data_IF_923387600619
#
_entry.id   IF_923387600619
#
_cell.length_a   1.000
_cell.length_b   1.000
_cell.length_c   1.000
_cell.angle_alpha   90.00
_cell.angle_beta   90.00
_cell.angle_gamma   90.00
#
_symmetry.space_group_name_H-M   'P 1'
#
loop_
_entity.id
_entity.type
_entity.pdbx_description
1 polymer ?
#
# COMPACT_ATOMS: atom_id res chain seq x y z
N UNK A 1 3.22 -0.26 -0.16
CA UNK A 1 1.84 -0.68 0.58
C UNK A 1 1.94 -2.19 1.25
N UNK A 2 1.60 -2.29 2.61
CA UNK A 2 1.88 -3.87 3.17
C UNK A 2 1.82 -3.29 4.73
N UNK A 3 1.67 -4.48 5.24
CA UNK A 3 1.30 -4.79 6.85
C UNK A 3 1.97 -5.44 7.37
N UNK A 4 2.91 -6.36 7.10
CA UNK A 4 3.33 -7.12 7.58
C UNK A 4 4.45 -8.23 6.72
N UNK A 5 5.01 -8.69 8.18
CA UNK A 5 5.65 -9.95 7.84
C UNK A 5 6.56 -10.96 9.00
N UNK A 6 6.88 -12.23 8.38
CA UNK A 6 7.39 -12.63 9.47
C UNK A 6 6.64 -12.82 10.68
N UNK A 7 5.47 -13.11 10.97
CA UNK A 7 5.07 -13.32 12.18
C UNK A 7 4.69 -11.49 12.85
N UNK A 8 4.94 -10.32 12.49
CA UNK A 8 5.03 -9.22 12.85
C UNK A 8 4.05 -8.36 11.71
N UNK A 9 2.95 -7.46 12.56
CA UNK A 9 2.54 -6.81 11.93
C UNK A 9 3.04 -4.70 12.21
N UNK A 10 2.51 -4.02 11.25
CA UNK A 10 3.19 -2.84 11.83
C UNK A 10 2.33 -2.17 12.70
N UNK A 11 1.17 -2.40 12.64
CA UNK A 11 0.27 -1.94 13.89
C UNK A 11 0.22 -2.86 15.28
N UNK A 12 1.18 -3.76 15.27
CA UNK A 12 1.64 -3.89 16.52
C UNK A 12 2.53 -3.02 17.49
N UNK A 13 2.54 -1.89 16.71
CA UNK A 13 2.99 -0.35 17.15
C UNK A 13 4.29 -0.82 18.49
N UNK A 14 5.33 -1.47 17.79
CA UNK A 14 6.71 -1.70 18.93
C UNK A 14 8.05 -1.49 17.80
N UNK A 15 9.31 -0.59 18.30
CA UNK A 15 10.36 -0.66 17.36
C UNK A 15 10.71 -2.01 16.71
N UNK A 16 10.19 -3.10 17.69
CA UNK A 16 10.52 -4.31 17.56
C UNK A 16 9.93 -4.99 15.87
N UNK A 17 8.96 -4.81 15.87
CA UNK A 17 7.86 -4.79 14.89
C UNK A 17 8.97 -4.47 13.58
N UNK A 18 8.92 -2.98 13.41
CA UNK A 18 9.05 -2.28 12.52
C UNK A 18 10.10 -2.85 11.70
N UNK A 19 11.25 -3.45 13.30
CA UNK A 19 12.56 -3.53 12.68
C UNK A 19 13.08 -4.84 11.89
N UNK A 20 12.16 -5.75 12.71
CA UNK A 20 12.17 -6.93 11.68
C UNK A 20 11.35 -6.97 10.47
N UNK A 21 10.08 -6.33 9.92
CA UNK A 21 9.60 -6.15 9.10
C UNK A 21 10.46 -5.78 8.00
N UNK A 22 11.52 -4.12 8.55
CA UNK A 22 12.64 -3.79 7.56
C UNK A 22 13.49 -4.78 7.45
N UNK A 23 13.95 -5.39 8.02
CA UNK A 23 15.14 -6.50 7.58
C UNK A 23 14.61 -7.59 6.83
N UNK A 24 13.34 -8.23 6.92
CA UNK A 24 12.44 -8.81 6.17
C UNK A 24 12.70 -8.35 4.85
N UNK A 25 12.09 -7.31 4.69
CA UNK A 25 11.75 -6.53 3.54
C UNK A 25 13.49 -5.88 2.49
N UNK A 26 14.23 -5.70 3.11
CA UNK A 26 15.60 -5.16 2.66
C UNK A 26 15.78 -6.84 2.15
N UNK A 27 16.28 -8.03 3.03
CA UNK A 27 16.44 -9.26 2.32
C UNK A 27 15.95 -9.96 1.49
N UNK A 28 14.78 -9.29 0.63
CA UNK A 28 14.33 -9.70 -0.16
C UNK A 28 14.05 -8.41 -1.55
N UNK A 29 15.28 -7.42 -1.47
CA UNK A 29 15.08 -6.15 -2.36
C UNK A 29 14.58 -4.91 -1.78
N UNK A 30 13.39 -4.97 -1.18
CA UNK A 30 13.13 -3.80 -0.83
C UNK A 30 13.88 -2.85 0.30
N UNK A 31 14.36 -1.75 -0.02
CA UNK A 31 15.24 -1.09 0.52
C UNK A 31 14.46 0.14 1.22
N UNK A 32 13.39 0.74 0.55
CA UNK A 32 12.42 1.49 1.27
C UNK A 32 11.42 0.73 1.64
N UNK A 33 10.75 1.42 2.26
CA UNK A 33 9.38 1.02 2.96
C UNK A 33 8.39 2.23 2.97
N UNK A 34 7.05 1.50 2.86
CA UNK A 34 5.76 2.55 3.41
C UNK A 34 4.87 1.68 4.05
N UNK A 35 5.25 1.20 5.40
CA UNK A 35 3.92 0.02 5.64
C UNK A 35 2.29 1.14 5.59
N UNK A 36 0.95 0.09 5.68
CA UNK A 36 -0.20 0.33 6.04
C UNK A 36 -0.54 0.35 7.77
N UNK A 37 -1.54 1.15 8.14
CA UNK A 37 -1.87 0.75 9.42
C UNK A 37 -2.95 -0.30 8.68
N UNK A 38 -3.86 -0.31 9.96
CA UNK A 38 -5.31 -0.72 9.35
C UNK A 38 -6.27 0.14 10.34
N UNK A 39 -7.55 0.02 10.22
CA UNK A 39 -8.77 0.70 11.16
C UNK A 39 -8.45 0.15 12.66
N UNK A 40 -8.01 1.15 13.63
CA UNK A 40 -7.97 1.08 14.63
C UNK A 40 -8.62 2.38 15.70
N UNK A 41 -8.75 2.12 17.10
CA UNK A 41 -8.41 3.82 17.87
C UNK A 41 -8.05 4.19 17.13
N UNK A 42 -8.73 5.34 17.44
CA UNK A 42 -7.44 7.17 17.16
C UNK A 42 -6.04 6.86 17.78
N UNK A 43 -6.67 7.09 19.45
CA UNK A 43 -5.75 7.11 20.29
C UNK A 43 -4.21 5.98 20.26
N UNK A 44 -4.80 4.96 19.27
CA UNK A 44 -3.88 3.76 19.57
C UNK A 44 -3.19 4.17 17.68
N UNK A 45 -4.18 4.31 16.81
CA UNK A 45 -3.20 4.99 15.86
C UNK A 45 -2.13 5.86 15.82
N UNK A 46 -2.52 6.79 16.85
CA UNK A 46 -1.25 7.77 17.47
C UNK A 46 -0.20 7.50 17.99
N UNK A 47 -0.26 6.25 19.12
CA UNK A 47 0.69 5.68 19.34
C UNK A 47 1.51 4.89 18.61
N UNK A 48 0.81 4.42 17.39
CA UNK A 48 1.79 3.55 16.46
C UNK A 48 2.77 4.68 15.77
N UNK A 49 1.61 5.61 14.99
CA UNK A 49 2.73 6.95 14.94
C UNK A 49 3.91 7.52 15.11
N UNK A 50 3.63 7.39 16.73
CA UNK A 50 4.56 7.91 17.67
C UNK A 50 5.63 6.69 17.72
N UNK A 51 5.42 5.74 18.24
CA UNK A 51 6.40 4.49 17.75
C UNK A 51 7.09 4.61 16.54
N UNK A 52 6.77 4.94 15.50
CA UNK A 52 7.20 5.05 13.88
C UNK A 52 8.38 5.91 13.87
N UNK A 53 7.65 7.13 14.17
CA UNK A 53 8.48 8.79 14.67
C UNK A 53 9.82 8.01 14.77
N UNK A 54 9.08 7.94 16.46
CA UNK A 54 10.59 7.27 16.95
C UNK A 54 11.65 6.22 16.84
N UNK A 55 11.47 5.43 15.77
CA UNK A 55 12.12 4.85 14.92
C UNK A 55 12.66 5.26 14.21
N UNK A 56 12.32 6.29 13.45
CA UNK A 56 12.88 6.73 11.97
C UNK A 56 14.38 7.25 12.58
N UNK A 57 14.17 8.08 14.05
CA UNK A 57 15.07 8.75 14.14
C UNK A 57 16.24 8.09 14.47
N UNK A 58 16.41 6.65 14.87
CA UNK A 58 17.36 6.14 15.33
C UNK A 58 18.07 5.44 13.65
N UNK A 59 19.62 5.26 13.94
CA UNK A 59 20.30 4.57 13.00
C UNK A 59 19.98 2.84 13.12
N UNK A 60 19.14 2.63 12.37
CA UNK A 60 18.66 1.02 11.63
C UNK A 60 19.36 0.02 10.92
N UNK A 61 19.26 -0.83 10.71
CA UNK A 61 20.14 -1.92 9.86
C UNK A 61 18.40 -1.78 9.46
N UNK A 62 18.27 -2.76 7.59
CA UNK A 62 17.04 -3.04 6.90
C UNK A 62 16.78 -2.15 6.09
N UNK A 63 15.47 -2.01 5.64
CA UNK A 63 15.11 -0.87 4.69
C UNK A 63 14.54 0.26 5.17
N UNK A 64 14.59 1.49 4.70
CA UNK A 64 14.44 2.37 5.11
C UNK A 64 12.96 2.94 5.41
N UNK A 65 12.48 3.51 6.36
CA UNK A 65 10.89 4.05 6.55
C UNK A 65 11.07 4.96 5.86
N UNK A 66 10.49 5.20 4.93
CA UNK A 66 9.49 6.49 4.15
C UNK A 66 8.76 7.16 4.33
N UNK A 67 7.98 6.15 4.80
CA UNK A 67 6.36 6.64 4.54
C UNK A 67 5.05 5.86 5.48
N UNK A 68 3.93 6.30 5.52
CA UNK A 68 3.06 5.20 6.35
C UNK A 68 1.93 5.72 5.18
N UNK A 69 1.31 4.97 4.98
CA UNK A 69 -0.04 4.83 4.23
C UNK A 69 -1.34 4.40 5.59
N UNK A 70 -1.84 5.60 5.86
CA UNK A 70 -3.12 5.57 6.58
C UNK A 70 -4.31 4.52 5.39
N UNK A 71 -4.47 3.09 6.32
CA UNK A 71 -5.53 2.38 5.41
C UNK A 71 -6.99 2.63 6.66
N UNK A 72 -7.73 3.36 6.47
CA UNK A 72 -8.93 3.78 7.16
C UNK A 72 -7.86 4.48 8.63
N UNK A 73 -8.87 5.44 9.34
CA UNK A 73 -10.21 4.61 9.94
C UNK A 73 -11.21 5.84 9.13
N UNK A 74 -10.89 6.19 7.80
CA UNK A 74 -11.79 6.84 6.99
C UNK A 74 -13.07 6.03 5.85
N UNK A 75 -13.12 5.26 6.21
CA UNK A 75 -13.36 4.01 5.24
C UNK A 75 -14.90 3.88 5.34
N UNK A 76 -15.26 3.00 4.57
CA UNK A 76 -16.53 2.57 3.68
C UNK A 76 -16.99 1.14 4.38
N UNK A 77 -17.96 1.61 5.60
CA UNK A 77 -18.26 0.01 6.65
C UNK A 77 -18.93 -1.15 4.76
N UNK A 78 -19.80 -0.39 4.20
CA UNK A 78 -19.82 -1.46 3.14
C UNK A 78 -18.95 -2.59 2.19
N UNK A 79 -17.54 -1.56 2.01
CA UNK A 79 -16.18 -1.87 1.59
C UNK A 79 -15.14 -2.05 2.72
N UNK A 80 -15.26 -2.61 4.19
CA UNK A 80 -14.19 -2.65 5.08
C UNK A 80 -13.35 -4.02 4.61
N UNK A 81 -13.79 -5.15 3.90
CA UNK A 81 -12.64 -5.95 3.88
C UNK A 81 -12.46 -6.60 5.13
N UNK A 82 -11.07 -6.75 5.20
CA UNK A 82 -10.52 -7.06 6.62
C UNK A 82 -10.36 -6.17 7.67
N UNK A 83 -10.77 -4.53 7.43
CA UNK A 83 -11.20 -3.67 9.06
C UNK A 83 -11.99 -4.07 9.55
N UNK A 84 -12.16 -3.57 10.75
CA UNK A 84 -12.57 -4.01 12.18
C UNK A 84 -13.83 -2.84 12.17
N UNK A 85 -14.50 -3.31 11.60
CA UNK A 85 -15.89 -1.64 11.50
C UNK A 85 -16.30 -0.86 12.80
N UNK A 86 -15.83 -1.13 13.75
CA UNK A 86 -16.41 -0.50 15.05
C UNK A 86 -15.49 1.00 15.26
N UNK A 87 -14.57 0.53 14.31
CA UNK A 87 -13.47 1.93 14.30
C UNK A 87 -13.48 2.68 13.45
N UNK A 88 -14.25 2.31 12.25
CA UNK A 88 -14.05 3.42 11.37
C UNK A 88 -15.63 4.59 11.40
N UNK A 89 -14.74 5.52 11.41
CA UNK A 89 -14.98 7.06 11.46
C UNK A 89 -15.16 8.01 9.84
N UNK A 90 -16.09 9.07 10.61
CA UNK A 90 -16.25 9.85 9.15
C UNK A 90 -14.81 10.68 9.19
N UNK A 91 -14.83 10.99 7.82
CA UNK A 91 -13.48 12.48 8.21
C UNK A 91 -13.46 13.25 8.97
N UNK A 92 -12.06 13.77 9.63
CA UNK A 92 -12.34 14.60 10.13
C UNK A 92 -10.59 15.50 10.52
N UNK A 93 -10.60 16.33 9.84
CA UNK A 93 -9.86 17.01 9.71
C UNK A 93 -8.98 17.54 10.99
N UNK A 94 -9.34 17.46 12.59
CA UNK A 94 -8.39 17.64 13.41
C UNK A 94 -7.74 16.59 13.73
N UNK A 95 -8.56 14.96 13.64
CA UNK A 95 -8.52 13.99 13.84
C UNK A 95 -7.03 13.29 12.39
N UNK A 96 -7.65 14.26 11.72
CA UNK A 96 -6.19 13.67 10.32
C UNK A 96 -4.79 14.64 11.16
N UNK A 97 -5.58 16.15 11.43
CA UNK A 97 -3.66 16.53 12.05
C UNK A 97 -3.76 16.07 13.12
N UNK A 98 -4.00 15.53 13.84
CA UNK A 98 -3.55 14.49 15.31
C UNK A 98 -2.15 13.37 14.82
N UNK A 99 -3.16 12.49 14.12
CA UNK A 99 -2.19 11.68 13.08
C UNK A 99 -1.01 12.12 12.04
N UNK A 100 -0.76 13.22 11.28
CA UNK A 100 0.09 13.23 10.68
C UNK A 100 0.87 14.23 11.60
N UNK A 101 0.44 14.63 13.02
CA UNK A 101 1.59 14.92 14.44
C UNK A 101 2.00 14.33 14.56
N UNK A 102 1.49 13.42 15.23
CA UNK A 102 2.17 11.87 16.05
C UNK A 102 3.04 11.16 14.99
N UNK A 103 2.98 11.41 13.77
CA UNK A 103 4.03 10.50 12.72
C UNK A 103 5.55 11.50 12.18
N UNK A 104 5.19 12.72 12.74
CA UNK A 104 6.28 13.76 12.44
C UNK A 104 6.74 13.82 10.98
N UNK A 105 5.43 13.54 10.01
CA UNK A 105 5.52 13.83 8.87
C UNK A 105 5.91 12.49 7.55
N UNK A 106 5.53 11.29 8.72
CA UNK A 106 5.92 10.24 8.29
C UNK A 106 4.66 9.83 7.45
N UNK A 107 3.68 10.08 7.74
CA UNK A 107 2.08 9.69 7.14
C UNK A 107 1.98 10.33 5.63
N UNK A 108 2.37 9.39 4.57
CA UNK A 108 2.26 10.29 3.50
C UNK A 108 1.25 9.93 2.69
N UNK A 109 -0.23 9.22 3.10
CA UNK A 109 -1.14 8.86 2.56
C UNK A 109 -2.00 8.79 3.60
N UNK A 110 -3.34 9.16 3.48
CA UNK A 110 -4.85 9.05 4.62
C UNK A 110 -6.00 8.41 3.27
N UNK A 111 -6.12 7.48 3.38
CA UNK A 111 -7.30 6.75 2.66
C UNK A 111 -8.59 7.27 2.81
N UNK A 112 -9.47 7.26 2.20
CA UNK A 112 -10.82 7.69 2.43
C UNK A 112 -12.15 6.71 1.90
N UNK A 113 -13.22 7.17 2.24
CA UNK A 113 -14.19 6.15 1.36
C UNK A 113 -15.27 7.80 0.85
N UNK A 114 -15.22 8.57 0.09
CA UNK A 114 -15.72 9.41 -0.36
C UNK A 114 -17.78 9.73 -0.25
N UNK A 115 -17.80 8.65 -0.29
CA UNK A 115 -19.22 8.25 -0.89
C UNK A 115 -20.23 8.25 1.07
N UNK A 116 -19.13 8.07 2.02
CA UNK A 116 -19.57 7.84 3.37
C UNK A 116 -19.60 9.38 4.05
N UNK A 117 -18.72 10.00 3.61
CA UNK A 117 -18.80 11.53 3.90
C UNK A 117 -19.47 12.36 3.28
N UNK A 118 -20.05 13.61 4.18
CA UNK A 118 -21.04 14.37 3.53
C UNK A 118 -20.14 15.35 3.00
N UNK A 119 -19.19 16.04 3.38
CA UNK A 119 -18.16 16.84 3.31
C UNK A 119 -17.11 15.87 2.70
N UNK A 120 -16.73 15.07 2.18
CA UNK A 120 -15.71 14.42 1.51
C UNK A 120 -14.71 15.66 0.67
N UNK A 121 -15.21 16.37 -0.17
CA UNK A 121 -14.97 16.79 -1.13
C UNK A 121 -14.04 18.25 -0.03
N UNK A 122 -14.32 19.17 0.88
CA UNK A 122 -13.76 20.05 1.86
C UNK A 122 -13.23 19.15 2.48
N UNK A 123 -12.92 18.49 2.97
CA UNK A 123 -12.08 17.80 3.50
C UNK A 123 -10.48 17.35 2.51
N UNK A 124 -10.90 16.94 1.81
CA UNK A 124 -9.83 16.59 0.04
C UNK A 124 -8.96 18.29 0.27
N UNK A 125 -9.86 19.05 -0.21
CA UNK A 125 -9.11 20.59 -0.12
C UNK A 125 -8.69 20.98 0.60
N UNK A 126 -9.07 20.98 2.06
CA UNK A 126 -8.30 21.33 3.26
C UNK A 126 -6.47 20.36 3.76
N UNK A 127 -6.78 18.85 2.97
CA UNK A 127 -5.86 18.48 3.47
C UNK A 127 -4.37 17.95 2.36
N UNK A 128 -4.86 18.04 1.10
CA UNK A 128 -4.04 17.78 -0.33
C UNK A 128 -2.99 18.21 -0.29
N UNK A 129 -2.53 19.46 0.57
CA UNK A 129 -1.14 20.09 0.81
C UNK A 129 -0.57 19.52 1.40
N UNK A 130 -1.08 18.96 2.88
CA UNK A 130 -0.92 18.52 3.66
C UNK A 130 -0.08 16.75 3.71
N UNK A 131 -1.08 16.09 3.39
CA UNK A 131 -0.81 14.60 3.27
C UNK A 131 -1.40 14.49 1.56
N UNK A 132 -1.49 13.15 0.87
CA UNK A 132 -1.98 12.92 -0.12
C UNK A 132 -3.33 11.94 -0.28
N UNK A 133 -4.31 12.62 -0.40
CA UNK A 133 -5.66 11.84 -0.12
C UNK A 133 -6.03 10.48 -1.43
N UNK A 134 -6.08 9.00 -0.88
CA UNK A 134 -6.03 8.15 -1.62
C UNK A 134 -7.43 7.92 -1.47
N UNK A 135 -8.27 7.33 -2.29
CA UNK A 135 -9.08 6.06 -2.15
C UNK A 135 -9.01 5.05 -2.25
N UNK A 136 -10.01 4.62 -1.17
CA UNK A 136 -9.56 3.53 -0.19
C UNK A 136 -10.41 2.70 0.31
N UNK A 137 -10.72 1.47 0.16
CA UNK A 137 -12.42 0.56 0.77
C UNK A 137 -13.43 1.11 0.63
N UNK A 138 -13.68 1.92 -0.48
CA UNK A 138 -14.87 2.67 -0.94
C UNK A 138 -15.92 2.32 -1.93
N UNK A 139 -17.18 2.74 -1.45
CA UNK A 139 -17.88 2.42 -2.56
C UNK A 139 -18.50 3.52 -3.53
N UNK A 140 -17.65 4.15 -3.87
CA UNK A 140 -18.01 5.15 -4.58
C UNK A 140 -18.23 4.87 -6.00
N UNK A 141 -19.22 5.50 -6.47
CA UNK A 141 -19.46 5.41 -7.91
C UNK A 141 -18.43 6.43 -8.45
N UNK A 142 -18.67 6.47 -9.62
CA UNK A 142 -18.23 7.09 -10.79
C UNK A 142 -17.77 8.92 -10.79
N UNK A 143 -19.11 9.08 -10.49
CA UNK A 143 -18.86 10.45 -10.43
C UNK A 143 -18.43 11.30 -8.48
N UNK A 144 -19.13 10.20 -7.90
CA UNK A 144 -18.28 11.15 -6.49
C UNK A 144 -16.80 10.96 -6.46
N UNK A 145 -16.30 9.27 -7.18
CA UNK A 145 -15.20 9.07 -7.08
C UNK A 145 -14.30 10.81 -8.06
N UNK A 146 -14.74 10.48 -9.09
CA UNK A 146 -14.74 11.92 -9.91
C UNK A 146 -14.28 12.89 -8.90
N UNK A 147 -15.41 13.44 -8.41
CA UNK A 147 -15.49 14.80 -7.86
C UNK A 147 -14.50 14.96 -6.42
N UNK A 148 -14.28 13.36 -6.11
CA UNK A 148 -13.07 13.19 -4.89
C UNK A 148 -11.69 13.84 -5.65
N UNK A 149 -11.54 13.28 -6.89
CA UNK A 149 -9.89 13.55 -7.64
C UNK A 149 -9.97 14.96 -8.05
N UNK A 150 -10.78 15.31 -8.53
CA UNK A 150 -11.25 16.40 -8.90
C UNK A 150 -10.85 17.85 -7.64
N UNK A 151 -10.96 17.35 -6.44
CA UNK A 151 -11.05 17.80 -5.00
C UNK A 151 -9.18 18.04 -5.00
N UNK A 152 -8.84 17.03 -5.40
CA UNK A 152 -7.18 17.04 -5.14
C UNK A 152 -6.84 15.29 -4.87
N UNK A 153 -7.47 14.36 -4.34
CA UNK A 153 -7.25 13.13 -3.89
C UNK A 153 -6.56 12.71 -5.27
N UNK A 154 -5.83 12.05 -5.22
CA UNK A 154 -4.08 11.61 -6.21
C UNK A 154 -3.54 10.25 -6.22
N UNK A 155 -4.75 9.60 -5.40
CA UNK A 155 -3.71 7.84 -5.22
C UNK A 155 -5.31 7.04 -5.18
N UNK A 156 -5.16 5.67 -5.65
CA UNK A 156 -6.40 4.52 -5.46
C UNK A 156 -5.73 3.42 -5.09
N UNK A 157 -5.91 3.36 -3.71
CA UNK A 157 -5.45 1.96 -3.02
C UNK A 157 -5.69 0.79 -3.61
N UNK A 158 -4.79 -0.97 -3.85
CA UNK A 158 -4.92 -1.47 -3.97
C UNK A 158 -5.98 -1.85 -5.11
N UNK A 159 -6.37 -1.22 -6.20
CA UNK A 159 -7.10 -0.97 -7.35
C UNK A 159 -8.27 -2.35 -7.18
N UNK A 160 -9.58 -2.25 -7.66
CA UNK A 160 -10.48 -3.41 -7.87
C UNK A 160 -11.10 -4.19 -6.54
N UNK A 161 -9.82 -3.76 -5.21
CA UNK A 161 -9.95 -4.39 -3.91
C UNK A 161 -11.08 -3.69 -3.38
N UNK A 162 -12.19 -3.91 -2.33
CA UNK A 162 -12.68 -3.12 -1.73
C UNK A 162 -13.53 -2.11 -2.45
N UNK A 163 -13.96 -2.08 -3.74
CA UNK A 163 -14.21 -1.34 -4.66
C UNK A 163 -15.65 -1.90 -5.35
N UNK A 164 -16.69 -1.34 -6.01
CA UNK A 164 -17.27 -1.34 -6.66
C UNK A 164 -16.69 -2.22 -8.18
N UNK A 165 -17.53 -3.23 -8.37
CA UNK A 165 -16.94 -4.00 -9.76
C UNK A 165 -17.24 -2.87 -10.70
N UNK A 166 -16.06 -2.75 -12.07
CA UNK A 166 -16.10 -2.29 -13.24
C UNK A 166 -17.15 -2.53 -14.07
N UNK A 167 -17.97 -2.44 -14.43
CA UNK A 167 -18.69 -2.38 -15.28
C UNK A 167 -19.16 -1.36 -16.27
N UNK A 168 -19.59 -2.16 -17.71
CA UNK A 168 -19.98 -0.89 -18.53
C UNK A 168 -21.09 -0.10 -18.65
N UNK A 169 -21.74 0.05 -17.47
CA UNK A 169 -22.72 1.35 -16.78
C UNK A 169 -22.61 1.90 -15.49
N UNK A 170 -21.74 1.28 -15.10
CA UNK A 170 -21.08 1.70 -13.77
C UNK A 170 -19.83 1.44 -13.27
N UNK A 171 -19.06 1.95 -14.16
CA UNK A 171 -17.57 1.99 -13.96
C UNK A 171 -17.11 2.29 -12.79
N UNK A 172 -17.11 2.89 -11.88
CA UNK A 172 -16.95 3.21 -10.24
C UNK A 172 -15.56 4.01 -10.12
N UNK A 173 -15.09 3.50 -9.60
CA UNK A 173 -13.63 3.89 -9.10
C UNK A 173 -12.70 3.89 -10.20
N UNK A 174 -12.87 2.31 -11.11
CA UNK A 174 -11.68 2.20 -11.63
C UNK A 174 -11.83 2.96 -12.86
N UNK A 175 -13.24 3.47 -13.13
CA UNK A 175 -13.45 4.38 -14.57
C UNK A 175 -12.97 5.57 -14.43
N UNK A 176 -13.33 6.06 -12.89
CA UNK A 176 -12.72 7.28 -12.81
C UNK A 176 -11.02 7.64 -12.71
N UNK A 177 -10.15 6.82 -11.86
CA UNK A 177 -8.64 6.67 -12.07
C UNK A 177 -8.35 6.79 -13.80
N UNK A 178 -8.73 5.66 -14.53
CA UNK A 178 -8.71 5.94 -15.86
C UNK A 178 -8.69 7.26 -16.45
N UNK A 179 -9.80 8.09 -16.03
CA UNK A 179 -9.77 9.29 -16.67
C UNK A 179 -9.37 10.38 -15.94
N UNK A 180 -8.51 10.08 -14.71
CA UNK A 180 -7.94 11.52 -13.81
C UNK A 180 -6.74 11.08 -14.10
N UNK A 181 -5.84 11.61 -15.16
CA UNK A 181 -4.51 11.28 -15.69
C UNK A 181 -3.43 11.75 -14.78
N UNK A 182 -3.96 12.56 -13.10
CA UNK A 182 -2.62 12.83 -12.36
C UNK A 182 -2.87 11.40 -11.27
N UNK A 183 -3.72 10.49 -11.07
CA UNK A 183 -4.17 9.49 -10.08
C UNK A 183 -3.06 8.90 -10.31
N UNK A 184 -2.59 8.30 -9.34
CA UNK A 184 -1.68 6.86 -9.06
C UNK A 184 -2.46 5.83 -8.48
N UNK A 185 -2.46 4.85 -9.17
CA UNK A 185 -3.43 3.19 -8.24
C UNK A 185 -2.20 2.40 -8.48
N UNK A 186 -2.20 1.88 -7.26
CA UNK A 186 -2.10 0.61 -6.22
C UNK A 186 -2.44 -0.35 -7.26
N UNK A 187 -1.94 -1.95 -7.65
CA UNK A 187 -2.54 -2.81 -7.86
C UNK A 187 -1.20 -4.13 -7.16
N UNK A 188 -2.07 -5.12 -6.46
CA UNK A 188 -1.63 -6.44 -5.86
C UNK A 188 -1.71 -7.12 -7.27
N UNK A 189 -0.20 -7.81 -7.44
CA UNK A 189 0.02 -8.48 -8.66
C UNK A 189 0.96 -10.24 -8.24
N UNK A 190 -0.15 -10.35 -7.13
CA UNK A 190 -0.21 -11.74 -6.60
C UNK A 190 -0.27 -13.07 -7.32
N UNK A 191 -1.10 -12.58 -8.33
CA UNK A 191 -2.36 -13.82 -9.02
C UNK A 191 -3.26 -14.43 -8.56
N UNK A 192 -3.57 -14.05 -7.15
CA UNK A 192 -4.25 -14.37 -6.51
C UNK A 192 -5.70 -12.88 -6.42
N UNK A 193 -5.37 -11.60 -6.28
CA UNK A 193 -6.39 -10.82 -6.06
C UNK A 193 -7.01 -10.27 -7.67
N UNK A 194 -5.71 -10.17 -8.60
CA UNK A 194 -6.39 -9.83 -9.99
C UNK A 194 -6.38 -10.78 -11.09
N UNK A 195 -7.04 -11.40 -11.92
CA UNK A 195 -6.67 -11.93 -12.92
C UNK A 195 -6.00 -11.32 -14.02
N UNK A 196 -4.71 -12.30 -14.66
CA UNK A 196 -3.72 -11.79 -15.60
C UNK A 196 -4.11 -10.58 -16.31
N UNK A 197 -5.52 -11.06 -16.97
CA UNK A 197 -6.18 -10.30 -18.54
C UNK A 197 -6.53 -8.93 -17.64
N UNK A 198 -7.10 -8.88 -16.55
CA UNK A 198 -7.32 -7.73 -16.03
C UNK A 198 -6.31 -6.48 -15.58
N UNK A 199 -4.90 -7.14 -14.98
CA UNK A 199 -4.08 -6.46 -14.94
C UNK A 199 -3.46 -6.11 -16.16
N UNK A 200 -3.83 -6.85 -17.26
CA UNK A 200 -3.08 -6.18 -18.72
C UNK A 200 -3.95 -5.16 -19.48
N UNK A 201 -5.19 -5.48 -19.01
CA UNK A 201 -6.62 -4.16 -19.60
C UNK A 201 -5.89 -3.37 -18.97
N UNK A 202 -5.72 -3.35 -17.61
CA UNK A 202 -5.49 -1.85 -16.41
C UNK A 202 -4.61 -1.57 -17.05
N UNK A 203 -3.46 -1.69 -17.29
CA UNK A 203 -1.88 -1.30 -18.10
C UNK A 203 -2.29 -0.68 -19.53
N UNK A 204 -3.34 -1.20 -20.24
CA UNK A 204 -3.84 -0.85 -21.51
C UNK A 204 -4.63 1.01 -21.25
N UNK A 205 -5.46 0.88 -20.44
CA UNK A 205 -6.44 2.00 -19.44
C UNK A 205 -5.57 2.60 -19.18
N UNK A 206 -4.56 2.62 -18.58
CA UNK A 206 -3.97 3.90 -17.14
C UNK A 206 -2.28 4.13 -17.53
N UNK A 207 -2.20 3.31 -18.76
CA UNK A 207 -0.19 3.71 -19.02
C UNK A 207 0.05 2.79 -17.85
N UNK A 208 1.86 2.65 -17.87
CA UNK A 208 2.54 2.34 -17.02
C UNK A 208 2.75 3.17 -16.12
N UNK A 209 2.63 4.43 -16.21
CA UNK A 209 3.73 5.65 -15.56
C UNK A 209 2.86 5.99 -14.50
N UNK A 210 1.90 5.68 -13.97
CA UNK A 210 0.67 5.74 -12.78
C UNK A 210 0.48 4.09 -12.21
N UNK A 211 1.14 3.61 -12.86
CA UNK A 211 0.84 2.29 -11.44
C UNK A 211 1.84 1.69 -10.96
N UNK A 212 1.55 1.56 -9.82
CA UNK A 212 2.39 0.54 -8.49
C UNK A 212 1.77 -0.45 -7.95
N UNK A 213 3.12 -1.51 -8.44
CA UNK A 213 2.90 -2.80 -7.70
C UNK A 213 3.33 -2.79 -6.43
N UNK A 214 2.16 -3.35 -5.59
CA UNK A 214 2.34 -3.66 -4.00
C UNK A 214 2.41 -5.15 -3.65
N UNK A 215 2.48 -5.33 -2.61
CA UNK A 215 2.23 -6.68 -1.79
C UNK A 215 0.89 -6.81 -1.33
N UNK A 216 0.55 -5.49 -0.27
CA UNK A 216 -0.67 -5.82 0.60
C UNK A 216 -0.14 -6.88 1.27
N UNK A 217 0.64 -6.91 1.78
CA UNK A 217 1.42 -8.54 2.63
C UNK A 217 0.89 -8.27 4.20
N UNK A 218 0.38 -9.10 4.75
CA UNK A 218 0.46 -9.67 6.18
C UNK A 218 1.33 -10.37 6.84
N UNK A 219 1.16 -10.31 8.05
CA UNK A 219 2.19 -10.96 9.13
C UNK A 219 2.91 -12.46 8.82
N UNK A 220 1.66 -13.03 8.04
CA UNK A 220 1.85 -14.41 7.51
C UNK A 220 3.23 -14.67 6.20
N UNK A 221 3.33 -13.38 5.78
CA UNK A 221 4.42 -13.74 4.83
C UNK A 221 5.73 -14.01 5.10
N UNK A 222 6.01 -15.09 4.43
CA UNK A 222 7.51 -15.63 4.68
C UNK A 222 7.03 -16.95 6.07
N UNK A 223 6.10 -16.92 6.18
CA UNK A 223 5.89 -17.84 7.66
C UNK A 223 5.17 -19.32 6.73
N UNK A 224 5.22 -20.23 7.59
CA UNK A 224 4.46 -21.57 7.11
C UNK A 224 3.00 -21.37 6.85
N UNK A 225 1.88 -22.02 6.44
CA UNK A 225 0.45 -21.72 6.12
C UNK A 225 0.26 -22.73 7.75
N UNK A 226 -1.27 -21.87 8.11
CA UNK A 226 -1.30 -21.69 9.56
C UNK A 226 -2.43 -20.42 9.52
N UNK A 227 -3.13 -20.49 10.91
CA UNK A 227 -3.78 -19.45 11.34
C UNK A 227 -2.92 -18.00 11.87
N UNK A 228 -3.01 -17.15 11.80
CA UNK A 228 -2.85 -15.89 11.78
C UNK A 228 -3.66 -14.39 11.95
N UNK A 229 -3.47 -13.38 12.43
CA UNK A 229 -4.44 -12.19 12.72
C UNK A 229 -3.89 -11.10 11.63
N UNK A 230 -4.98 -10.06 11.30
CA UNK A 230 -4.79 -9.02 10.52
C UNK A 230 -5.88 -8.34 11.01
N UNK A 231 -5.37 -7.19 11.86
CA UNK A 231 -6.29 -6.32 12.40
C UNK A 231 -7.32 -6.77 13.57
N UNK A 232 -6.67 -7.69 14.06
CA UNK A 232 -7.63 -8.46 15.32
C UNK A 232 -8.55 -9.28 14.48
N UNK A 233 -8.75 -9.60 13.49
CA UNK A 233 -9.25 -10.80 12.62
C UNK A 233 -8.85 -12.29 12.35
N UNK A 234 -9.41 -13.21 12.53
CA UNK A 234 -8.80 -14.03 12.35
C UNK A 234 -8.50 -14.57 11.06
N UNK A 235 -7.20 -14.95 10.31
CA UNK A 235 -7.03 -15.55 9.10
C UNK A 235 -6.51 -16.66 9.09
N UNK A 236 -6.81 -17.26 7.79
CA UNK A 236 -6.03 -19.13 7.69
C UNK A 236 -5.50 -18.72 6.31
N UNK A 237 -4.10 -19.55 6.41
CA UNK A 237 -3.27 -18.85 5.31
C UNK A 237 -2.93 -20.55 4.54
N UNK A 238 -3.21 -20.69 2.94
CA UNK A 238 -2.68 -21.79 2.28
C UNK A 238 -2.21 -21.39 1.51
N UNK A 239 -0.90 -21.36 1.48
CA UNK A 239 0.40 -20.99 -0.57
C UNK A 239 0.33 -19.67 0.06
N UNK A 240 0.01 -19.01 -0.89
CA UNK A 240 -0.08 -17.96 -1.13
C UNK A 240 -1.68 -16.97 -0.64
N UNK A 241 -2.60 -17.71 -0.39
CA UNK A 241 -3.74 -17.25 -0.38
C UNK A 241 -4.38 -17.43 1.62
N UNK A 242 -4.99 -16.00 1.55
CA UNK A 242 -5.17 -15.67 3.05
C UNK A 242 -6.05 -15.25 2.77
N UNK A 243 -7.29 -15.88 3.97
CA UNK A 243 -8.45 -15.41 3.80
C UNK A 243 -8.98 -15.21 5.44
N UNK A 244 -9.96 -14.29 5.74
CA UNK A 244 -10.31 -14.26 6.65
C UNK A 244 -11.34 -15.53 7.13
N UNK A 245 -11.34 -16.31 8.62
CA UNK A 245 -12.06 -16.97 8.75
C UNK A 245 -13.16 -17.08 9.13
N UNK A 246 -14.01 -15.62 8.94
CA UNK A 246 -15.18 -15.56 9.08
C UNK A 246 -16.36 -15.80 8.00
N UNK A 247 -15.71 -15.30 7.35
CA UNK A 247 -16.37 -15.50 5.50
C UNK A 247 -15.42 -16.04 4.65
N UNK A 248 -14.25 -16.64 4.71
CA UNK A 248 -13.52 -16.46 3.44
C UNK A 248 -13.31 -15.51 3.00
N UNK A 249 -13.52 -14.10 2.78
CA UNK A 249 -13.10 -13.17 1.99
C UNK A 249 -11.37 -12.65 1.86
N UNK A 250 -10.92 -12.52 1.02
CA UNK A 250 -9.53 -12.16 0.93
C UNK A 250 -8.90 -11.00 1.96
N UNK A 251 -7.94 -11.45 2.88
CA UNK A 251 -7.34 -10.87 3.98
C UNK A 251 -5.81 -10.21 3.90
N UNK A 252 -5.81 -9.21 2.87
CA UNK A 252 -3.99 -8.56 2.28
C UNK A 252 -3.68 -10.25 1.83
N UNK A 253 -2.41 -10.13 1.56
CA UNK A 253 -1.53 -11.08 1.06
C UNK A 253 -0.90 -12.16 2.28
N UNK A 254 -0.18 -13.23 1.44
CA UNK A 254 1.24 -13.71 1.85
C UNK A 254 2.24 -13.83 1.01
N UNK A 255 2.42 -12.70 0.10
CA UNK A 255 3.03 -12.54 -0.87
C UNK A 255 4.34 -11.26 -0.85
N UNK A 256 4.96 -11.02 -1.27
CA UNK A 256 5.72 -10.09 -0.96
C UNK A 256 6.00 -9.09 -2.44
N UNK A 257 6.82 -8.13 -2.29
CA UNK A 257 6.92 -7.64 -3.68
C UNK A 257 8.03 -7.74 -4.40
N UNK A 258 8.45 -8.69 -4.11
CA UNK A 258 9.62 -9.21 -5.58
C UNK A 258 8.74 -10.80 -6.45
N UNK A 259 8.17 -10.79 -5.39
CA UNK A 259 7.19 -11.89 -5.98
C UNK A 259 6.02 -11.73 -6.77
N UNK A 260 5.20 -10.53 -5.98
CA UNK A 260 4.71 -9.81 -6.82
C UNK A 260 4.74 -9.44 -8.34
N UNK A 261 6.39 -8.87 -8.41
CA UNK A 261 6.99 -8.29 -9.60
C UNK A 261 7.62 -9.02 -10.08
N UNK A 262 7.66 -10.43 -10.22
CA UNK A 262 8.27 -12.00 -10.68
C UNK A 262 6.66 -12.22 -11.58
N UNK A 263 5.73 -12.31 -10.84
CA UNK A 263 4.34 -12.84 -11.10
C UNK A 263 3.51 -11.92 -12.25
N UNK A 264 3.85 -10.69 -12.40
CA UNK A 264 3.47 -9.63 -13.28
C UNK A 264 4.36 -9.57 -14.46
N UNK A 265 5.90 -10.17 -14.64
CA UNK A 265 6.53 -10.01 -16.06
C UNK A 265 6.00 -12.01 -16.07
N UNK A 266 5.84 -12.95 -15.40
CA UNK A 266 6.17 -14.31 -15.74
C UNK A 266 4.67 -14.54 -15.75
N UNK A 267 3.91 -14.64 -15.23
CA UNK A 267 2.65 -14.77 -15.42
C UNK A 267 1.75 -14.38 -15.93
N UNK A 268 1.49 -12.53 -15.71
CA UNK A 268 1.11 -11.83 -16.76
C UNK A 268 1.21 -11.11 -17.64
N UNK A 269 2.06 -11.05 -17.88
CA UNK A 269 2.88 -10.98 -19.04
C UNK A 269 3.62 -9.31 -19.45
N UNK A 270 3.58 -8.57 -17.85
CA UNK A 270 4.15 -7.49 -18.18
C UNK A 270 5.75 -6.55 -19.02
N UNK A 271 6.00 -6.44 -19.01
CA UNK A 271 7.44 -5.87 -19.75
C UNK A 271 8.25 -5.82 -18.37
N UNK A 272 9.35 -6.15 -18.29
CA UNK A 272 10.72 -6.28 -16.86
C UNK A 272 10.17 -4.90 -16.97
N UNK A 273 11.17 -4.00 -17.38
CA UNK A 273 11.06 -2.41 -17.50
C UNK A 273 9.82 -1.54 -16.59
N UNK A 274 8.62 -2.28 -17.04
CA UNK A 274 7.71 -1.67 -16.60
C UNK A 274 7.37 -1.98 -15.70
N UNK A 275 7.47 -3.27 -15.26
CA UNK A 275 7.17 -3.91 -14.04
C UNK A 275 7.84 -3.44 -12.51
N UNK A 276 9.87 -3.53 -13.02
CA UNK A 276 10.34 -2.43 -11.83
C UNK A 276 10.07 -1.24 -11.87
N UNK A 277 9.76 -0.20 -12.68
CA UNK A 277 9.55 1.06 -13.37
C UNK A 277 8.37 1.33 -11.94
N UNK A 278 7.14 0.42 -12.11
CA UNK A 278 5.94 0.17 -11.30
C UNK A 278 6.74 -0.51 -9.74
N UNK A 279 7.51 -1.06 -9.35
CA UNK A 279 7.99 -1.92 -8.25
C UNK A 279 8.43 -0.57 -7.15
N UNK A 280 9.19 0.50 -8.49
CA UNK A 280 10.77 1.42 -8.06
C UNK A 280 10.41 3.16 -7.90
N UNK A 281 10.56 3.54 -9.24
CA UNK A 281 10.48 4.50 -9.58
C UNK A 281 9.03 5.51 -9.21
N UNK A 282 7.58 4.69 -9.61
CA UNK A 282 6.33 4.85 -9.60
C UNK A 282 6.23 4.96 -8.06
N UNK A 283 6.56 4.35 -7.25
CA UNK A 283 6.12 4.45 -6.01
C UNK A 283 6.99 5.25 -5.18
N UNK A 284 8.67 5.55 -5.57
CA UNK A 284 9.07 6.77 -4.60
C UNK A 284 8.49 8.47 -5.42
N UNK A 285 8.25 8.13 -6.33
CA UNK A 285 7.48 9.56 -7.15
C UNK A 285 5.82 9.65 -6.45
N UNK A 286 5.22 8.90 -6.41
CA UNK A 286 3.98 8.80 -5.16
C UNK A 286 4.28 9.10 -4.03
N UNK A 287 5.45 8.69 -3.79
CA UNK A 287 5.70 8.95 -1.92
C UNK A 287 6.41 10.52 -1.73
N UNK A 288 7.09 11.32 -2.80
CA UNK A 288 7.55 12.49 -2.82
C UNK A 288 8.87 12.29 -2.67
N UNK A 289 9.72 10.89 -2.86
CA UNK A 289 11.16 10.48 -2.46
C UNK A 289 11.71 10.28 -3.77
N UNK A 290 11.15 10.52 -4.75
CA UNK A 290 12.13 10.19 -6.13
C UNK A 290 13.29 10.98 -6.50
N UNK A 291 14.06 11.59 -5.50
CA UNK A 291 14.76 11.98 -5.54
C UNK A 291 16.15 11.65 -4.73
N UNK A 292 15.80 10.14 -3.81
CA UNK A 292 16.82 9.31 -3.28
C UNK A 292 16.17 8.32 -3.38
N UNK A 293 15.07 7.49 -3.70
CA UNK A 293 15.05 6.00 -4.15
C UNK A 293 14.74 5.96 -5.63
N UNK A 294 14.08 4.73 -6.35
CA UNK A 294 13.27 4.59 -7.31
C UNK A 294 14.33 4.40 -8.44
N UNK A 295 15.77 5.00 -8.49
CA UNK A 295 16.37 5.20 -9.77
C UNK A 295 17.75 5.07 -9.50
N UNK A 296 18.63 4.16 -10.38
CA UNK A 296 19.99 4.78 -10.42
C UNK A 296 20.72 5.07 -10.74
N UNK A 297 20.71 6.45 -10.21
CA UNK A 297 21.47 8.03 -10.43
C UNK A 297 22.00 8.90 -9.44
N UNK A 298 23.22 9.50 -9.98
CA UNK A 298 24.14 10.14 -9.14
C UNK A 298 23.36 11.05 -7.76
N UNK A 299 23.92 10.84 -6.57
CA UNK A 299 22.96 11.50 -5.62
C UNK A 299 22.26 11.26 -5.08
N UNK A 300 21.99 9.98 -5.57
CA UNK A 300 20.87 8.98 -4.90
C UNK A 300 21.45 8.03 -3.99
N UNK A 301 20.51 7.18 -3.26
CA UNK A 301 21.07 6.49 -2.35
C UNK A 301 21.77 4.95 -3.18
N UNK A 302 22.74 4.60 -2.40
CA UNK A 302 23.54 3.66 -3.25
C UNK A 302 22.38 2.13 -3.33
N UNK A 303 21.59 2.13 -3.34
CA UNK A 303 20.69 0.76 -3.56
C UNK A 303 20.48 0.19 -4.92
N UNK A 304 20.84 -0.86 -4.44
CA UNK A 304 21.00 -1.67 -6.10
C UNK A 304 20.35 -3.15 -5.58
N UNK A 305 19.16 -4.08 -6.36
CA UNK A 305 19.05 -5.29 -6.08
C UNK A 305 19.80 -6.20 -7.49
N UNK A 306 20.60 -7.22 -7.38
CA UNK A 306 20.74 -8.27 -8.49
C UNK A 306 19.89 -9.22 -8.40
N UNK A 307 19.53 -9.36 -9.80
CA UNK A 307 18.56 -10.60 -9.90
C UNK A 307 19.29 -11.23 -11.05
N UNK A 308 19.15 -12.62 -11.52
CA UNK A 308 19.69 -13.16 -12.64
C UNK A 308 18.15 -13.31 -13.78
N UNK A 309 18.47 -13.99 -14.85
CA UNK A 309 17.74 -14.00 -15.70
C UNK A 309 16.03 -14.62 -15.48
N UNK A 310 16.32 -15.79 -14.70
CA UNK A 310 15.24 -15.91 -13.99
C UNK A 310 14.54 -15.39 -12.63
N UNK A 311 15.05 -13.96 -12.70
CA UNK A 311 14.41 -12.84 -11.86
C UNK A 311 14.82 -13.83 -10.52
N UNK A 312 15.48 -14.99 -9.86
CA UNK A 312 16.03 -14.69 -8.50
C UNK A 312 17.13 -13.81 -7.87
N UNK A 313 16.69 -13.45 -6.61
CA UNK A 313 17.74 -12.51 -6.07
C UNK A 313 18.65 -13.07 -5.86
N UNK A 314 20.27 -12.66 -6.33
CA UNK A 314 21.35 -12.97 -5.77
C UNK A 314 22.35 -11.67 -4.80
N UNK A 315 21.75 -10.68 -5.12
CA UNK A 315 22.38 -9.18 -3.86
C UNK A 315 21.57 -8.83 -3.57
N UNK A 316 21.02 -8.15 -2.82
CA UNK A 316 20.89 -6.82 -2.34
C UNK A 316 22.12 -6.04 -1.73
N UNK A 317 22.55 -5.01 -2.27
CA UNK A 317 23.09 -3.65 -1.85
C UNK A 317 22.20 -2.16 -1.53
N UNK A 318 22.71 -2.52 -0.22
CA UNK A 318 21.87 -0.70 0.54
C UNK A 318 22.87 0.38 0.88
N UNK A 319 22.74 1.62 0.69
CA UNK A 319 23.89 2.36 0.88
C UNK A 319 25.41 1.86 0.19
N UNK A 320 25.26 1.68 -0.69
CA UNK A 320 26.25 1.08 -1.46
C UNK A 320 27.42 -0.57 -0.40
N UNK A 321 26.48 -1.01 0.52
CA UNK A 321 27.10 -2.16 0.81
C UNK A 321 26.19 -3.34 0.95
N UNK A 322 26.93 -4.54 0.79
CA UNK A 322 26.20 -5.84 0.21
C UNK A 322 24.94 -6.33 1.81
N UNK A 323 24.38 -6.30 1.69
CA UNK A 323 23.07 -6.71 2.69
C UNK A 323 22.57 -7.93 2.64
N UNK A 324 22.88 -8.50 1.22
CA UNK A 324 22.36 -10.25 1.15
C UNK A 324 23.24 -10.34 -0.33
#
# INVERSE_FOLDING_TARGET
HFHGCKGYDFCDGTKEAIEEIARYEASIGVTAISPATMTLPVEELERILSVAASYNKENREGADLVGINMEGPFISKVKKGAQDERHIIQCNEEICQRFLDASEGLVKFVGIAPEDNADAVRFIEQMKDKVRISLAHTNADYDTAMAAFDAGASHAVHLYNAMPAFTHRAPGVVGAVSDSGHVMAELICDGVHIHPSVVRATFKMMGEDRMILISDSMRATGMPDGQYTLGGLDVNVVGNRATLVSDGALAGSATNLLDCMRTAVKKMGLPLETAVACATMNPARSLGEYDKYGSIAPGKKGNVVLLDQELNLKAVIKDGKRIS
#
